data_IF_714305306131
#
_entry.id   IF_714305306131
#
_cell.length_a   1.000
_cell.length_b   1.000
_cell.length_c   1.000
_cell.angle_alpha   90.00
_cell.angle_beta   90.00
_cell.angle_gamma   90.00
#
_symmetry.space_group_name_H-M   'P 1'
#
loop_
_entity.id
_entity.type
_entity.pdbx_description
1 polymer ?
#
# COMPACT_ATOMS: atom_id res chain seq x y z
N UNK A 1 -15.87 3.93 -23.06
CA UNK A 1 -14.54 3.05 -22.94
C UNK A 1 -14.02 4.27 -22.25
N UNK A 2 -13.94 5.57 -21.74
CA UNK A 2 -13.39 6.69 -20.92
C UNK A 2 -13.73 6.85 -19.29
N UNK A 3 -15.30 6.58 -19.78
CA UNK A 3 -16.14 6.57 -18.48
C UNK A 3 -15.56 5.77 -17.12
N UNK A 4 -15.25 4.38 -17.62
CA UNK A 4 -14.42 3.43 -16.57
C UNK A 4 -12.88 4.02 -15.53
N UNK A 5 -12.61 4.61 -16.90
CA UNK A 5 -11.31 5.16 -16.55
C UNK A 5 -10.82 6.12 -15.10
N UNK A 6 -12.09 6.97 -15.65
CA UNK A 6 -12.49 8.40 -14.98
C UNK A 6 -12.99 7.38 -13.28
N UNK A 7 -13.81 6.67 -13.13
CA UNK A 7 -14.05 6.20 -12.43
C UNK A 7 -13.06 5.98 -11.61
N UNK A 8 -12.05 4.96 -11.77
CA UNK A 8 -10.73 4.29 -11.26
C UNK A 8 -10.30 5.17 -11.17
N UNK A 9 -9.74 6.54 -12.04
CA UNK A 9 -8.61 7.04 -11.25
C UNK A 9 -9.47 8.23 -9.91
N UNK A 10 -10.80 8.64 -10.11
CA UNK A 10 -11.36 9.32 -8.98
C UNK A 10 -11.11 8.53 -7.81
N UNK A 11 -11.76 6.98 -8.19
CA UNK A 11 -11.45 5.91 -7.22
C UNK A 11 -10.23 5.75 -6.23
N UNK A 12 -8.97 5.19 -7.30
CA UNK A 12 -7.86 5.74 -6.74
C UNK A 12 -7.43 7.07 -5.81
N UNK A 13 -7.67 8.52 -6.97
CA UNK A 13 -7.59 9.55 -5.98
C UNK A 13 -7.70 9.31 -4.41
N UNK A 14 -9.12 9.35 -4.15
CA UNK A 14 -9.53 9.15 -3.18
C UNK A 14 -9.15 8.44 -1.82
N UNK A 15 -8.70 7.21 -2.62
CA UNK A 15 -8.30 6.51 -1.49
C UNK A 15 -6.73 6.94 -0.99
N UNK A 16 -5.70 7.23 -1.90
CA UNK A 16 -4.56 8.09 -2.06
C UNK A 16 -4.64 9.53 -0.53
N UNK A 17 -5.43 9.93 -1.10
CA UNK A 17 -5.82 11.40 -0.49
C UNK A 17 -6.59 10.79 1.11
N UNK A 18 -7.30 9.77 0.97
CA UNK A 18 -7.49 9.17 2.86
C UNK A 18 -6.50 8.79 3.22
N UNK A 19 -5.72 7.93 2.64
CA UNK A 19 -4.74 7.43 3.33
C UNK A 19 -3.38 8.64 4.11
N UNK A 20 -3.36 9.48 2.87
CA UNK A 20 -2.69 10.58 3.36
C UNK A 20 -3.05 10.87 4.89
N UNK A 21 -4.18 11.40 4.34
CA UNK A 21 -4.74 12.32 5.44
C UNK A 21 -5.00 11.12 7.08
N UNK A 22 -4.87 9.94 6.85
CA UNK A 22 -4.96 9.17 8.22
C UNK A 22 -3.46 9.59 8.57
N UNK A 23 -2.67 9.33 7.72
CA UNK A 23 -1.47 9.03 8.07
C UNK A 23 -0.87 10.42 9.09
N UNK A 24 -1.59 12.05 8.63
CA UNK A 24 -1.35 12.51 9.09
C UNK A 24 -1.09 13.13 10.95
N UNK A 25 -1.64 11.70 11.21
CA UNK A 25 -1.58 11.83 12.87
C UNK A 25 -0.36 11.26 13.41
N UNK A 26 0.36 10.26 12.47
CA UNK A 26 1.90 9.70 12.76
C UNK A 26 2.83 10.62 13.09
N UNK A 27 3.20 10.89 14.32
CA UNK A 27 4.57 11.68 15.11
C UNK A 27 5.81 11.04 14.07
N UNK A 28 6.62 12.29 13.50
CA UNK A 28 7.73 11.40 12.47
C UNK A 28 8.49 10.37 12.69
N UNK A 29 8.21 10.14 14.07
CA UNK A 29 9.11 8.95 14.45
C UNK A 29 8.90 7.41 14.12
N UNK A 30 7.76 7.20 13.02
CA UNK A 30 7.56 6.16 12.72
C UNK A 30 8.23 6.20 11.45
N UNK A 31 9.44 5.82 11.17
CA UNK A 31 10.32 5.06 10.18
C UNK A 31 9.35 4.54 9.47
N UNK A 32 8.84 4.90 7.73
CA UNK A 32 8.01 4.51 7.46
C UNK A 32 9.04 3.45 6.83
N UNK A 33 9.42 2.44 6.70
CA UNK A 33 10.00 1.10 6.23
C UNK A 33 10.20 1.15 5.23
N UNK A 34 10.67 1.25 4.43
CA UNK A 34 11.41 1.11 2.93
C UNK A 34 10.52 -0.36 2.52
N UNK A 35 10.18 -1.29 2.98
CA UNK A 35 9.08 -2.21 2.46
C UNK A 35 7.50 -1.97 2.48
N UNK A 36 7.32 -1.33 3.61
CA UNK A 36 5.83 -0.41 3.61
C UNK A 36 5.69 0.26 2.17
N UNK A 37 6.68 0.85 1.71
CA UNK A 37 6.51 1.89 0.67
C UNK A 37 6.73 0.98 -0.58
N UNK A 38 7.28 0.17 -0.20
CA UNK A 38 7.10 -0.28 -1.72
C UNK A 38 6.14 -1.82 -1.56
N UNK A 39 5.06 -2.04 -0.58
CA UNK A 39 4.17 -2.75 -0.37
C UNK A 39 3.50 -1.72 -1.30
N UNK A 40 2.65 -0.58 -0.46
CA UNK A 40 1.84 1.03 -1.10
C UNK A 40 1.67 0.95 -2.59
N UNK A 41 3.25 0.98 -3.01
CA UNK A 41 3.34 1.08 -4.61
C UNK A 41 2.92 -0.19 -5.51
N UNK A 42 3.24 -1.67 -4.97
CA UNK A 42 2.85 -2.53 -5.44
C UNK A 42 1.39 -2.16 -5.65
N UNK A 43 0.47 -2.08 -4.57
CA UNK A 43 -0.64 -2.64 -4.40
C UNK A 43 -1.55 -1.46 -5.41
N UNK A 44 -0.83 -0.03 -5.34
CA UNK A 44 -1.79 1.24 -6.36
C UNK A 44 -1.33 0.45 -8.02
N UNK A 45 -0.19 -0.01 -7.95
CA UNK A 45 0.54 -0.77 -9.39
C UNK A 45 -0.97 -1.43 -10.04
N UNK A 46 -1.40 -1.95 -8.80
CA UNK A 46 -2.18 -3.76 -9.61
C UNK A 46 -3.59 -2.95 -9.67
N UNK A 47 -4.07 -1.77 -8.96
CA UNK A 47 -5.30 -1.37 -9.17
C UNK A 47 -4.77 -0.04 -10.58
N UNK A 48 -3.59 0.40 -10.42
CA UNK A 48 -3.57 0.93 -12.33
C UNK A 48 -3.87 -0.43 -13.61
N UNK A 49 -3.48 -1.55 -13.18
CA UNK A 49 -2.93 -2.60 -13.72
C UNK A 49 -4.67 -3.20 -14.16
N UNK A 50 -5.83 -2.46 -13.19
CA UNK A 50 -6.83 -3.37 -12.98
C UNK A 50 -7.85 -3.87 -14.60
N UNK A 51 -7.55 -3.69 -15.74
CA UNK A 51 -7.65 -3.82 -16.82
C UNK A 51 -7.39 -4.92 -17.67
N UNK A 52 -6.05 -5.45 -16.84
CA UNK A 52 -5.38 -6.61 -17.19
C UNK A 52 -5.66 -7.71 -16.09
N UNK A 53 -6.41 -8.11 -15.90
CA UNK A 53 -6.65 -8.31 -14.46
C UNK A 53 -5.79 -9.59 -14.24
N UNK A 54 -5.33 -10.53 -14.70
CA UNK A 54 -3.67 -10.81 -14.40
C UNK A 54 -2.82 -10.20 -13.89
N UNK A 55 -2.37 -9.43 -14.44
CA UNK A 55 -1.29 -8.00 -13.36
C UNK A 55 -1.98 -7.61 -12.73
N UNK A 56 -2.82 -7.10 -12.34
CA UNK A 56 -4.12 -6.65 -11.87
C UNK A 56 -4.15 -7.69 -9.79
N UNK A 57 -4.01 -8.96 -10.20
CA UNK A 57 -3.94 -9.94 -9.26
C UNK A 57 -2.72 -10.15 -8.81
N UNK A 58 -1.74 -10.02 -9.85
CA UNK A 58 -0.07 -10.47 -9.52
C UNK A 58 0.30 -8.99 -8.41
N UNK A 59 -0.07 -7.79 -8.74
CA UNK A 59 0.25 -6.54 -8.15
C UNK A 59 -0.18 -6.72 -7.12
N UNK A 60 -1.40 -7.10 -6.98
CA UNK A 60 -2.27 -6.65 -5.33
C UNK A 60 -1.49 -7.78 -4.51
N UNK A 61 -1.47 -9.28 -5.47
CA UNK A 61 -1.00 -10.15 -4.12
C UNK A 61 0.28 -10.17 -3.50
N UNK A 62 1.51 -9.13 -4.51
CA UNK A 62 2.81 -9.83 -4.26
C UNK A 62 2.78 -8.69 -3.04
N UNK A 63 1.73 -6.99 -3.04
CA UNK A 63 1.86 -6.47 -2.24
C UNK A 63 1.10 -6.33 -1.10
N UNK A 64 0.23 -7.25 -0.81
CA UNK A 64 -0.24 -7.87 0.46
C UNK A 64 0.97 -8.70 1.09
N UNK A 65 1.29 -9.18 0.25
CA UNK A 65 2.62 -10.28 0.70
C UNK A 65 3.93 -9.54 1.53
N UNK A 66 4.18 -8.23 0.72
CA UNK A 66 5.59 -7.30 0.87
C UNK A 66 4.38 -6.97 2.41
N UNK A 67 3.54 -6.40 2.34
CA UNK A 67 3.13 -6.26 3.84
C UNK A 67 3.05 -6.38 4.90
N UNK A 68 2.85 -8.00 4.98
CA UNK A 68 2.51 -9.01 5.66
C UNK A 68 3.87 -9.04 6.27
N UNK A 69 5.10 -8.91 5.10
CA UNK A 69 6.08 -9.44 5.87
C UNK A 69 7.07 -8.08 6.71
N UNK A 70 6.16 -7.25 6.12
CA UNK A 70 6.81 -6.08 6.73
C UNK A 70 6.41 -5.84 7.93
N UNK A 71 4.78 -6.21 7.96
CA UNK A 71 4.27 -5.94 9.65
C UNK A 71 5.01 -7.10 10.45
N UNK A 72 5.28 -8.46 10.25
CA UNK A 72 5.90 -9.18 10.78
C UNK A 72 7.30 -8.60 11.13
N UNK A 73 8.04 -8.17 10.44
CA UNK A 73 9.30 -8.02 10.65
C UNK A 73 9.19 -7.10 12.28
N UNK A 74 8.43 -5.62 11.73
CA UNK A 74 8.30 -4.86 12.69
C UNK A 74 7.63 -5.12 13.88
N UNK A 75 6.65 -6.16 13.70
CA UNK A 75 6.24 -6.82 15.23
C UNK A 75 7.62 -7.68 16.11
N UNK A 76 8.62 -8.06 15.18
CA UNK A 76 9.48 -9.21 15.82
C UNK A 76 10.50 -7.97 16.06
N UNK A 77 11.04 -6.87 15.59
CA UNK A 77 11.98 -5.80 15.85
C UNK A 77 11.49 -4.90 17.16
N UNK A 78 10.39 -4.93 17.26
CA UNK A 78 9.21 -3.96 18.07
C UNK A 78 9.14 -4.98 19.85
N UNK A 79 9.45 -5.94 19.39
CA UNK A 79 9.91 -6.98 21.01
C UNK A 79 11.18 -6.97 21.35
N UNK A 80 12.27 -6.64 20.29
CA UNK A 80 13.68 -6.59 20.70
C UNK A 80 14.12 -5.54 21.70
N UNK A 81 13.25 -4.61 21.47
CA UNK A 81 13.41 -3.32 22.28
C UNK A 81 13.06 -2.73 23.40
N UNK A 82 12.03 -3.71 23.74
CA UNK A 82 11.18 -4.31 25.27
C UNK A 82 12.34 -4.80 26.22
N UNK A 83 13.18 -5.43 25.76
CA UNK A 83 13.67 -6.39 26.77
C UNK A 83 15.19 -5.80 27.41
#
# INVERSE_FOLDING_TARGET
MVEIFIIISIASLAVIAGFLFLNKRIKPEVEISRLATFAFVLVLLGIFFGDNRLFGYSFMGAGVILATIDLIKNLINKKSLKK
#
